data_IF_349610636330
#
_entry.id   IF_349610636330
#
_cell.length_a   1.000
_cell.length_b   1.000
_cell.length_c   1.000
_cell.angle_alpha   90.00
_cell.angle_beta   90.00
_cell.angle_gamma   90.00
#
_symmetry.space_group_name_H-M   'P 1'
#
loop_
_entity.id
_entity.type
_entity.pdbx_description
1 polymer ?
#
# COMPACT_ATOMS: atom_id res chain seq x y z
N UNK A 1 -20.49 -2.60 17.88
CA UNK A 1 -19.51 -3.58 17.64
C UNK A 1 -18.98 -4.53 18.17
N UNK A 2 -18.42 -4.53 19.65
CA UNK A 2 -18.45 -5.59 20.80
C UNK A 2 -19.75 -6.66 20.68
N UNK A 3 -20.81 -5.98 20.59
CA UNK A 3 -22.15 -7.15 20.93
C UNK A 3 -22.46 -7.78 19.77
N UNK A 4 -21.72 -7.02 18.25
CA UNK A 4 -22.87 -8.56 17.43
C UNK A 4 -21.85 -9.73 16.85
N UNK A 5 -20.61 -9.53 17.51
CA UNK A 5 -19.88 -10.80 16.95
C UNK A 5 -19.81 -12.12 17.97
N UNK A 6 -20.88 -12.08 19.12
CA UNK A 6 -21.30 -13.23 19.64
C UNK A 6 -22.44 -13.90 18.70
N UNK A 7 -22.95 -13.62 17.81
CA UNK A 7 -24.21 -14.12 17.35
C UNK A 7 -24.13 -14.64 15.23
N UNK A 8 -23.03 -14.64 15.14
CA UNK A 8 -22.78 -15.56 13.71
C UNK A 8 -23.83 -14.40 13.18
N UNK A 9 -24.12 -13.72 12.90
CA UNK A 9 -24.36 -12.51 11.84
C UNK A 9 -23.60 -12.42 11.01
N UNK A 10 -22.08 -12.89 10.27
CA UNK A 10 -21.15 -12.09 9.46
C UNK A 10 -21.24 -11.45 8.59
N UNK A 11 -22.48 -11.53 7.58
CA UNK A 11 -23.23 -10.98 6.42
C UNK A 11 -23.21 -9.72 6.84
N UNK A 12 -24.18 -9.51 8.05
CA UNK A 12 -24.58 -8.15 8.49
C UNK A 12 -23.31 -7.02 9.04
N UNK A 13 -22.60 -7.87 9.75
CA UNK A 13 -20.99 -7.13 10.55
C UNK A 13 -20.39 -6.54 8.85
N UNK A 14 -20.38 -7.42 7.23
CA UNK A 14 -19.95 -7.48 7.00
C UNK A 14 -20.54 -6.01 5.90
N UNK A 15 -21.56 -6.08 5.67
CA UNK A 15 -23.15 -4.80 5.42
C UNK A 15 -22.34 -3.54 6.23
N UNK A 16 -22.38 -3.68 7.47
CA UNK A 16 -21.74 -2.85 8.27
C UNK A 16 -20.72 -1.64 7.85
N UNK A 17 -19.70 -2.85 7.69
CA UNK A 17 -18.40 -2.31 7.53
C UNK A 17 -18.21 -1.65 6.10
N UNK A 18 -18.87 -2.29 4.85
CA UNK A 18 -18.83 -1.63 3.77
C UNK A 18 -19.78 -0.54 3.69
N UNK A 19 -20.81 -0.42 4.55
CA UNK A 19 -21.74 0.46 4.39
C UNK A 19 -20.84 1.73 5.09
N UNK A 20 -20.37 1.81 6.23
CA UNK A 20 -19.16 2.52 6.82
C UNK A 20 -18.13 3.16 6.56
N UNK A 21 -17.24 1.89 5.58
CA UNK A 21 -16.26 2.66 4.21
C UNK A 21 -17.03 3.45 2.96
N UNK A 22 -17.89 3.01 2.74
CA UNK A 22 -18.49 4.18 1.54
C UNK A 22 -19.09 5.43 2.47
N UNK A 23 -19.53 5.29 3.76
CA UNK A 23 -19.53 6.83 4.21
C UNK A 23 -18.55 7.48 4.78
N UNK A 24 -17.84 6.98 4.85
CA UNK A 24 -16.18 7.42 4.80
C UNK A 24 -15.72 7.97 3.23
N UNK A 25 -16.05 7.31 2.41
CA UNK A 25 -15.68 7.88 1.52
C UNK A 25 -16.48 8.84 0.84
N UNK A 26 -17.78 9.12 1.06
CA UNK A 26 -18.55 9.95 1.09
C UNK A 26 -17.97 11.33 2.09
N UNK A 27 -17.63 11.04 3.03
CA UNK A 27 -16.67 12.22 4.22
C UNK A 27 -15.78 12.61 3.24
N UNK A 28 -14.67 11.87 2.62
CA UNK A 28 -13.32 11.91 1.63
C UNK A 28 -14.06 13.57 1.17
N UNK A 29 -14.11 14.58 1.92
CA UNK A 29 -14.84 15.80 1.18
C UNK A 29 -14.89 16.36 -0.64
N UNK A 30 -15.89 15.64 -1.06
CA UNK A 30 -15.86 16.64 -2.06
C UNK A 30 -15.40 18.23 -2.40
N UNK A 31 -14.27 18.67 -2.72
CA UNK A 31 -13.42 19.91 -2.72
C UNK A 31 -14.65 20.66 -3.81
N UNK A 32 -15.05 21.83 -3.25
CA UNK A 32 -16.08 22.61 -4.59
C UNK A 32 -14.78 23.14 -5.41
N UNK A 33 -14.96 23.08 -6.89
CA UNK A 33 -14.37 23.20 -8.05
C UNK A 33 -13.55 24.86 -7.80
N UNK A 34 -14.63 25.92 -6.70
CA UNK A 34 -14.03 27.18 -6.23
C UNK A 34 -12.85 27.30 -5.65
N UNK A 35 -12.21 25.69 -4.84
CA UNK A 35 -11.55 26.21 -3.73
C UNK A 35 -10.19 26.18 -4.65
N UNK A 36 -10.00 25.52 -6.12
CA UNK A 36 -8.75 25.59 -7.09
C UNK A 36 -8.58 27.13 -7.44
N UNK A 37 -10.08 27.85 -8.01
CA UNK A 37 -9.70 28.92 -8.21
C UNK A 37 -9.07 29.98 -6.73
N UNK A 38 -9.36 29.77 -5.99
CA UNK A 38 -9.01 30.72 -4.51
C UNK A 38 -7.64 30.61 -4.62
N UNK A 39 -7.46 29.00 -4.36
CA UNK A 39 -5.76 28.45 -4.18
C UNK A 39 -5.42 27.58 -5.49
N UNK A 40 -4.23 28.40 -6.17
CA UNK A 40 -3.94 27.37 -7.30
C UNK A 40 -3.25 26.37 -7.23
N UNK A 41 -2.60 26.52 -5.77
CA UNK A 41 -1.17 25.21 -5.28
C UNK A 41 -2.10 24.37 -4.29
N UNK A 42 -3.20 24.38 -4.34
CA UNK A 42 -4.33 23.24 -3.29
C UNK A 42 -3.62 21.99 -3.01
N UNK A 43 -3.38 21.36 -4.20
CA UNK A 43 -3.07 19.87 -4.40
C UNK A 43 -1.60 20.21 -3.75
N UNK A 44 -0.66 21.25 -3.62
CA UNK A 44 0.41 20.51 -3.07
C UNK A 44 0.33 21.28 -2.06
N UNK A 45 0.15 21.93 -1.58
CA UNK A 45 -0.04 22.25 -0.19
C UNK A 45 -1.23 21.06 0.61
N UNK A 46 -1.38 20.34 0.18
CA UNK A 46 -2.46 19.27 0.71
C UNK A 46 -1.43 18.23 0.61
N UNK A 47 -0.78 17.94 0.03
CA UNK A 47 0.35 16.11 -0.20
C UNK A 47 1.33 16.94 0.56
N UNK A 48 1.94 18.03 0.84
CA UNK A 48 3.05 19.01 1.87
C UNK A 48 1.92 18.50 2.68
N UNK A 49 0.83 19.29 3.74
CA UNK A 49 0.43 18.67 4.89
C UNK A 49 0.48 17.23 5.05
N UNK A 50 0.47 16.31 4.23
CA UNK A 50 0.15 14.97 4.67
C UNK A 50 1.70 14.47 4.82
N UNK A 51 2.61 15.01 3.77
CA UNK A 51 4.20 14.62 4.33
C UNK A 51 4.73 15.39 5.44
N UNK A 52 4.42 16.14 6.08
CA UNK A 52 4.96 17.30 7.20
C UNK A 52 4.47 15.95 8.36
N UNK A 53 2.73 15.89 8.14
CA UNK A 53 2.05 15.13 9.05
C UNK A 53 2.90 13.97 9.00
N UNK A 54 2.70 12.93 8.01
CA UNK A 54 3.57 11.92 8.07
C UNK A 54 4.84 11.70 8.90
N UNK A 55 5.68 12.81 8.33
CA UNK A 55 7.33 12.50 9.60
C UNK A 55 7.11 12.98 11.28
N UNK A 56 5.62 13.64 11.28
CA UNK A 56 5.62 13.87 12.67
C UNK A 56 5.09 12.51 13.37
N UNK A 57 4.03 11.39 12.53
CA UNK A 57 3.61 10.38 12.70
C UNK A 57 4.22 8.98 13.12
N UNK A 58 5.03 9.14 12.02
CA UNK A 58 5.96 8.17 11.84
C UNK A 58 7.49 8.04 12.96
N UNK A 59 7.62 7.56 13.97
CA UNK A 59 8.66 8.03 14.41
C UNK A 59 9.81 7.92 14.37
N UNK A 60 10.13 6.47 13.18
CA UNK A 60 11.45 6.70 12.13
C UNK A 60 11.55 7.54 10.93
N UNK A 61 10.74 8.18 10.48
CA UNK A 61 10.92 8.89 9.54
C UNK A 61 11.19 10.13 10.19
N UNK A 62 12.38 10.91 9.61
CA UNK A 62 13.42 11.44 9.73
C UNK A 62 13.42 13.01 9.01
N UNK A 63 12.66 12.73 8.12
CA UNK A 63 12.70 13.84 6.42
C UNK A 63 11.55 13.48 5.58
N UNK A 64 10.96 14.35 4.79
CA UNK A 64 10.01 14.44 3.76
C UNK A 64 10.38 13.24 3.04
N UNK A 65 9.67 12.21 2.46
CA UNK A 65 10.10 11.57 1.51
C UNK A 65 9.43 11.60 0.43
N UNK A 66 10.34 11.84 -0.79
CA UNK A 66 10.04 12.29 -1.95
C UNK A 66 9.54 11.33 -2.63
N UNK A 67 10.00 10.04 -2.70
CA UNK A 67 8.80 8.87 -3.03
C UNK A 67 8.95 7.78 -2.01
N UNK A 68 7.70 7.23 -2.25
CA UNK A 68 7.02 6.39 -1.27
C UNK A 68 6.30 5.55 -2.17
N UNK A 69 6.49 4.07 -1.79
CA UNK A 69 6.14 3.07 -2.33
C UNK A 69 5.14 1.68 -1.88
N UNK A 70 4.28 1.74 -2.29
CA UNK A 70 3.10 1.44 -1.68
C UNK A 70 3.17 -0.15 -2.16
N UNK A 71 3.27 -1.30 -1.73
CA UNK A 71 3.13 -2.82 -1.74
C UNK A 71 1.88 -3.59 -1.53
N UNK A 72 1.24 -4.43 -2.07
CA UNK A 72 0.05 -5.32 -1.93
C UNK A 72 -0.18 -6.80 -2.55
N UNK A 73 0.10 -7.84 -1.84
CA UNK A 73 0.05 -9.46 -2.80
C UNK A 73 -1.39 -9.68 -2.75
N UNK A 74 -1.95 -9.19 -3.76
CA UNK A 74 -3.37 -10.50 -3.93
C UNK A 74 -2.38 -12.06 -5.02
N UNK A 75 -3.49 -12.79 -4.07
CA UNK A 75 -3.56 -13.83 -4.75
C UNK A 75 -5.04 -14.45 -5.11
N UNK A 76 -5.18 -15.13 -6.11
CA UNK A 76 -6.77 -15.69 -6.39
C UNK A 76 -6.56 -17.04 -6.49
N UNK A 77 -7.17 -17.61 -5.48
CA UNK A 77 -7.65 -19.40 -5.51
C UNK A 77 -6.22 -20.26 -5.96
N UNK A 78 -5.31 -19.74 -5.46
CA UNK A 78 -4.02 -20.79 -5.62
C UNK A 78 -3.10 -20.42 -6.86
N UNK A 79 -3.42 -19.85 -8.09
CA UNK A 79 -2.69 -20.40 -9.69
C UNK A 79 -2.31 -18.98 -10.18
N UNK A 80 -2.63 -17.81 -9.63
CA UNK A 80 -2.25 -16.26 -10.39
C UNK A 80 -1.78 -15.41 -8.93
N UNK A 81 -0.67 -15.50 -8.20
CA UNK A 81 -0.35 -14.27 -7.83
C UNK A 81 0.32 -13.53 -7.90
N UNK A 82 -0.40 -12.04 -7.57
CA UNK A 82 0.38 -11.08 -8.32
C UNK A 82 0.54 -9.84 -7.26
N UNK A 83 2.31 -9.36 -6.84
CA UNK A 83 2.47 -8.33 -6.45
C UNK A 83 1.63 -6.51 -6.72
N UNK A 84 1.00 -5.97 -6.48
CA UNK A 84 0.98 -4.47 -6.74
C UNK A 84 1.91 -3.84 -6.41
N UNK A 85 2.61 -2.61 -6.82
CA UNK A 85 3.74 -1.29 -6.38
C UNK A 85 2.43 0.18 -6.44
N UNK A 86 2.10 0.63 -6.30
CA UNK A 86 1.92 2.13 -6.11
C UNK A 86 2.71 3.21 -5.62
N UNK A 87 3.16 4.22 -6.50
CA UNK A 87 3.49 5.20 -6.01
C UNK A 87 3.08 6.37 -5.81
N UNK A 88 3.74 7.42 -4.91
CA UNK A 88 3.32 9.01 -4.42
C UNK A 88 5.14 9.68 -4.34
N UNK A 89 4.61 10.47 -5.16
CA UNK A 89 5.97 11.16 -5.61
C UNK A 89 5.68 12.79 -4.69
N UNK A 90 6.19 13.01 -3.96
CA UNK A 90 6.02 14.07 -3.07
C UNK A 90 4.43 14.62 -2.67
N UNK A 91 4.35 13.24 -2.00
CA UNK A 91 2.98 13.10 -1.21
C UNK A 91 1.77 13.27 -2.58
N UNK A 92 2.05 12.94 -3.67
CA UNK A 92 0.56 12.61 -4.82
C UNK A 92 1.17 11.21 -5.64
N UNK A 93 -0.31 10.91 -6.05
CA UNK A 93 -0.02 9.08 -6.44
C UNK A 93 0.27 9.69 -7.97
N UNK A 94 1.12 8.75 -8.46
CA UNK A 94 1.90 8.99 -9.52
C UNK A 94 1.61 7.29 -10.28
N UNK A 95 0.79 7.31 -11.18
CA UNK A 95 0.36 5.89 -12.35
C UNK A 95 1.51 6.01 -13.24
N UNK A 96 2.05 6.40 -13.14
CA UNK A 96 3.03 6.31 -14.70
C UNK A 96 3.82 5.35 -13.63
N UNK A 97 4.01 5.27 -12.27
CA UNK A 97 5.25 4.69 -11.66
C UNK A 97 4.87 3.23 -11.40
N UNK A 98 3.66 2.87 -11.73
CA UNK A 98 2.57 1.99 -11.01
C UNK A 98 3.51 0.79 -11.79
N UNK A 99 3.76 -0.49 -10.83
CA UNK A 99 3.88 -1.51 -11.70
C UNK A 99 3.45 -3.37 -10.92
N UNK A 100 3.24 -3.94 -11.81
CA UNK A 100 2.71 -5.27 -11.53
C UNK A 100 3.95 -6.24 -11.57
N UNK A 101 3.80 -7.24 -10.43
CA UNK A 101 4.57 -8.13 -10.68
C UNK A 101 3.71 -9.55 -10.59
N UNK A 102 3.88 -10.66 -11.73
CA UNK A 102 3.57 -11.83 -11.73
C UNK A 102 4.16 -12.63 -10.79
N UNK A 103 3.49 -13.31 -10.08
CA UNK A 103 4.19 -14.39 -9.16
C UNK A 103 4.26 -15.46 -9.36
N UNK A 104 5.56 -16.35 -9.56
CA UNK A 104 5.16 -17.76 -10.23
C UNK A 104 5.39 -18.75 -8.83
N UNK A 105 4.43 -19.07 -8.12
CA UNK A 105 4.21 -19.97 -6.71
C UNK A 105 4.60 -21.60 -7.20
N UNK A 106 5.24 -22.40 -7.03
CA UNK A 106 5.48 -23.73 -7.07
C UNK A 106 4.71 -24.70 -6.07
N UNK A 107 3.82 -24.10 -5.36
CA UNK A 107 2.99 -25.00 -4.04
C UNK A 107 1.89 -23.96 -3.55
N UNK A 108 1.18 -24.30 -2.12
CA UNK A 108 0.67 -23.25 -1.53
C UNK A 108 1.14 -21.92 -1.68
N UNK A 109 0.19 -21.19 -1.78
CA UNK A 109 0.36 -19.44 -1.27
C UNK A 109 0.79 -19.30 -0.05
N UNK A 110 2.35 -18.80 0.03
CA UNK A 110 2.80 -17.76 0.73
C UNK A 110 3.04 -16.52 1.03
N UNK A 111 2.64 -15.95 1.67
CA UNK A 111 2.43 -14.61 1.48
C UNK A 111 3.55 -13.78 1.79
N UNK A 112 4.42 -14.68 2.60
CA UNK A 112 5.48 -13.35 3.03
C UNK A 112 6.73 -14.12 2.28
N UNK A 113 6.83 -15.16 1.23
CA UNK A 113 7.50 -15.37 0.36
C UNK A 113 7.61 -14.64 -0.82
N UNK A 114 6.31 -14.58 -1.34
CA UNK A 114 5.37 -13.84 -2.43
C UNK A 114 6.25 -12.34 -2.05
N UNK A 115 6.10 -11.89 -1.06
CA UNK A 115 6.32 -10.20 -0.45
C UNK A 115 8.22 -9.92 -0.71
N UNK A 116 8.51 -10.88 -0.59
CA UNK A 116 10.24 -10.95 -0.20
C UNK A 116 10.39 -11.18 -1.83
N UNK A 117 9.74 -12.34 -2.77
CA UNK A 117 10.01 -11.84 -3.96
C UNK A 117 9.69 -10.94 -4.79
N UNK A 118 8.64 -10.07 -4.66
CA UNK A 118 8.38 -8.89 -5.49
C UNK A 118 9.35 -8.03 -5.03
N UNK A 119 9.49 -7.87 -3.25
CA UNK A 119 10.64 -6.84 -3.26
C UNK A 119 11.90 -7.01 -3.99
N UNK A 120 12.81 -8.18 -3.71
CA UNK A 120 13.93 -8.22 -3.91
C UNK A 120 14.19 -8.17 -5.79
N UNK A 121 12.45 -8.35 -6.60
CA UNK A 121 13.27 -8.11 -7.88
C UNK A 121 12.80 -6.91 -7.83
N UNK A 122 12.39 -5.79 -7.32
CA UNK A 122 12.12 -4.48 -7.34
C UNK A 122 13.56 -3.72 -6.91
N UNK A 123 13.88 -3.94 -5.69
CA UNK A 123 14.94 -3.35 -5.35
C UNK A 123 16.39 -3.94 -5.96
N UNK A 124 16.28 -5.42 -6.17
CA UNK A 124 17.93 -5.53 -7.73
C UNK A 124 17.95 -4.39 -8.35
N UNK A 125 16.57 -3.46 -9.18
CA UNK A 125 17.06 -2.41 -10.12
C UNK A 125 17.91 -1.58 -9.69
N UNK A 126 17.98 -0.99 -8.21
CA UNK A 126 19.13 -0.44 -7.80
C UNK A 126 20.33 -0.41 -7.70
N UNK A 127 20.01 -2.08 -7.64
CA UNK A 127 22.32 -2.83 -6.86
C UNK A 127 22.24 -3.76 -8.54
N UNK A 128 21.91 -3.95 -9.29
CA UNK A 128 22.36 -4.74 -10.44
C UNK A 128 21.98 -3.79 -11.28
N UNK A 129 23.31 -3.17 -11.91
CA UNK A 129 23.99 -2.07 -12.63
C UNK A 129 23.33 -2.78 -14.49
N UNK A 130 23.17 -3.91 -14.84
CA UNK A 130 22.57 -4.30 -16.03
C UNK A 130 21.38 -4.36 -16.16
N UNK A 131 20.42 -3.48 -14.73
CA UNK A 131 19.39 -2.94 -14.77
C UNK A 131 18.94 -1.42 -14.78
N UNK A 132 18.36 -1.02 -15.69
CA UNK A 132 17.66 0.32 -15.64
C UNK A 132 16.76 0.53 -13.85
N UNK A 133 17.62 1.54 -13.65
CA UNK A 133 17.06 2.02 -12.11
C UNK A 133 15.84 2.71 -12.00
N UNK A 134 14.82 2.26 -11.21
CA UNK A 134 13.96 2.85 -11.14
C UNK A 134 13.35 3.97 -10.19
N UNK A 135 14.74 4.53 -9.50
CA UNK A 135 14.81 5.22 -8.03
C UNK A 135 14.88 4.43 -6.95
N UNK A 136 15.44 4.92 -6.44
CA UNK A 136 14.96 4.21 -5.02
C UNK A 136 14.07 5.24 -3.77
N UNK A 137 13.01 4.26 -2.93
CA UNK A 137 12.14 5.06 -2.55
C UNK A 137 12.77 5.91 -1.27
N UNK A 138 12.05 6.86 -0.92
CA UNK A 138 12.37 7.31 0.40
C UNK A 138 11.89 6.81 1.69
N UNK A 139 10.95 5.59 1.50
CA UNK A 139 9.92 5.15 1.88
C UNK A 139 9.21 3.83 1.50
N UNK A 140 8.97 2.82 2.15
CA UNK A 140 8.71 1.45 1.64
C UNK A 140 7.10 1.07 2.36
N UNK A 141 5.88 1.00 1.98
CA UNK A 141 4.86 0.70 2.75
C UNK A 141 4.40 -0.57 2.61
N UNK A 142 4.22 -1.62 3.47
CA UNK A 142 3.73 -2.94 3.30
C UNK A 142 2.35 -2.84 3.64
N UNK A 143 1.85 -3.37 2.80
CA UNK A 143 0.40 -3.68 3.13
C UNK A 143 0.02 -5.38 4.21
N UNK A 144 0.66 -4.79 5.10
CA UNK A 144 0.56 -5.98 6.45
C UNK A 144 1.06 -6.12 7.43
N UNK A 145 1.45 -6.62 8.50
CA UNK A 145 1.49 -6.70 9.95
C UNK A 145 3.60 -7.03 9.69
N UNK A 146 3.52 -7.56 10.75
CA UNK A 146 4.93 -7.72 10.94
C UNK A 146 5.79 -8.66 10.45
N UNK A 147 4.65 -9.62 10.00
CA UNK A 147 5.51 -10.90 9.26
C UNK A 147 6.21 -10.15 8.10
N UNK A 148 5.10 -9.64 7.43
CA UNK A 148 5.66 -8.98 6.01
C UNK A 148 6.67 -8.14 6.28
N UNK A 149 6.38 -7.45 7.05
CA UNK A 149 7.68 -6.28 7.42
C UNK A 149 9.45 -6.77 7.70
N UNK A 150 9.00 -8.15 8.70
CA UNK A 150 10.39 -8.50 8.56
C UNK A 150 10.76 -9.24 7.39
N UNK A 151 10.18 -9.94 6.22
CA UNK A 151 10.59 -10.54 5.15
C UNK A 151 11.29 -9.10 4.25
N UNK A 152 10.35 -7.96 4.19
CA UNK A 152 10.97 -6.67 3.62
C UNK A 152 12.67 -6.02 4.26
N UNK A 153 12.40 -6.17 5.33
CA UNK A 153 13.54 -5.88 6.07
C UNK A 153 14.80 -7.22 5.81
N UNK A 154 14.40 -8.22 5.55
CA UNK A 154 15.80 -9.23 5.07
C UNK A 154 16.32 -8.85 3.77
N UNK A 155 15.09 -8.64 2.85
CA UNK A 155 15.46 -7.72 1.18
C UNK A 155 16.55 -7.08 1.41
N UNK A 156 16.23 -6.12 2.37
CA UNK A 156 17.06 -4.80 2.44
C UNK A 156 18.54 -4.63 2.86
N UNK A 157 18.35 -5.94 3.98
CA UNK A 157 20.08 -6.21 4.55
C UNK A 157 20.67 -7.42 3.10
N UNK A 158 19.83 -8.36 2.88
CA UNK A 158 20.60 -9.32 1.49
C UNK A 158 20.90 -8.14 0.14
N UNK A 159 20.16 -6.94 0.19
CA UNK A 159 20.67 -6.27 -0.72
C UNK A 159 21.75 -4.75 -0.82
N UNK A 160 21.79 -4.92 0.65
CA UNK A 160 22.40 -3.64 1.43
C UNK A 160 22.01 -2.65 0.85
N UNK A 161 20.76 -2.40 0.93
CA UNK A 161 19.76 -1.07 0.94
C UNK A 161 19.73 -0.68 2.37
N UNK A 162 19.61 1.10 2.47
CA UNK A 162 19.09 1.86 3.77
C UNK A 162 17.91 2.49 3.20
N UNK A 163 16.99 1.76 3.20
CA UNK A 163 15.62 2.00 2.99
C UNK A 163 14.66 2.20 4.05
N UNK A 164 13.78 3.40 4.45
CA UNK A 164 12.70 3.19 5.82
C UNK A 164 11.98 2.32 4.98
N UNK A 165 11.49 1.27 5.76
CA UNK A 165 10.24 0.23 5.68
C UNK A 165 9.23 0.07 6.50
N UNK A 166 7.77 0.53 6.46
CA UNK A 166 6.63 0.39 7.39
C UNK A 166 6.09 -0.53 7.15
N UNK A 167 5.03 -1.41 7.79
CA UNK A 167 3.85 -1.84 7.29
C UNK A 167 2.48 -1.08 7.55
N UNK A 168 1.70 -1.81 6.91
CA UNK A 168 0.29 -0.79 7.62
C UNK A 168 -0.47 -2.04 7.73
N UNK A 169 -0.74 -2.29 8.82
CA UNK A 169 -1.52 -3.41 9.11
C UNK A 169 -3.50 -3.19 9.37
N UNK A 170 -3.96 -3.81 8.75
CA UNK A 170 -5.13 -3.35 8.33
C UNK A 170 -6.56 -3.41 9.77
N UNK A 171 -6.01 -4.01 10.79
CA UNK A 171 -6.65 -3.63 12.25
C UNK A 171 -6.36 -2.42 12.36
N UNK A 172 -7.49 -1.66 13.26
CA UNK A 172 -6.72 -0.10 13.84
C UNK A 172 -5.99 0.93 12.95
N UNK A 173 -5.73 0.42 11.70
CA UNK A 173 -5.23 1.47 11.02
C UNK A 173 -4.11 1.50 11.79
N UNK A 174 -3.03 0.86 12.05
CA UNK A 174 -1.80 0.68 12.70
C UNK A 174 -0.65 0.94 11.45
N UNK A 175 0.01 1.57 11.94
CA UNK A 175 1.83 1.74 11.58
C UNK A 175 2.59 0.97 12.70
N UNK A 176 2.79 -0.13 11.71
CA UNK A 176 4.22 -1.09 12.26
C UNK A 176 5.44 -0.27 11.67
N UNK A 177 6.55 -0.50 12.42
CA UNK A 177 7.91 0.05 12.21
C UNK A 177 8.65 -1.38 12.78
N UNK A 178 9.98 -0.68 12.81
CA UNK A 178 11.15 -1.47 13.48
C UNK A 178 12.18 -0.64 13.52
N UNK A 179 12.38 -0.50 15.11
CA UNK A 179 13.54 0.31 15.87
C UNK A 179 14.09 -0.34 16.87
N UNK A 180 14.82 -1.13 16.76
CA UNK A 180 15.55 -2.23 18.17
C UNK A 180 14.52 -3.14 18.05
N UNK A 181 13.48 -3.33 17.66
CA UNK A 181 12.60 -4.16 18.19
C UNK A 181 11.16 -3.35 16.72
N UNK A 182 9.88 -4.56 17.40
CA UNK A 182 8.69 -4.18 16.78
C UNK A 182 7.76 -3.60 16.85
N UNK A 183 7.85 -2.23 16.91
CA UNK A 183 6.70 -0.98 17.54
C UNK A 183 5.39 -1.05 16.71
N UNK A 184 4.43 -0.73 17.00
CA UNK A 184 3.09 -0.33 16.54
C UNK A 184 2.53 0.97 17.12
N UNK A 185 1.44 1.72 16.17
CA UNK A 185 1.12 2.95 16.55
C UNK A 185 -0.10 3.30 15.63
N UNK A 186 -1.17 3.61 16.27
CA UNK A 186 -2.46 4.23 15.17
C UNK A 186 -2.88 5.40 15.50
N UNK A 187 -1.94 5.99 14.77
CA UNK A 187 -2.35 8.02 14.39
C UNK A 187 -3.71 8.37 14.55
N UNK A 188 -4.93 7.28 13.78
CA UNK A 188 -6.21 7.89 13.54
C UNK A 188 -6.58 8.15 12.29
N UNK A 189 -7.72 7.84 11.97
CA UNK A 189 -7.82 8.46 10.47
C UNK A 189 -8.31 10.44 10.64
N UNK A 190 -8.23 10.96 11.29
CA UNK A 190 -7.64 12.04 11.20
C UNK A 190 -6.69 12.94 11.36
N UNK A 191 -5.15 11.79 10.97
CA UNK A 191 -4.23 12.02 10.60
C UNK A 191 -4.12 12.56 9.32
N UNK A 192 -3.56 14.02 8.46
CA UNK A 192 -3.10 13.89 7.25
C UNK A 192 -2.45 12.74 6.54
N UNK A 193 -0.95 12.35 6.93
CA UNK A 193 -0.44 11.37 6.96
C UNK A 193 -0.64 10.04 6.82
N UNK A 194 -1.17 9.77 8.05
CA UNK A 194 -2.12 8.35 7.90
C UNK A 194 -2.87 8.18 6.81
N UNK A 195 -3.70 9.72 6.85
CA UNK A 195 -4.62 8.94 5.51
C UNK A 195 -4.08 8.96 4.04
N UNK A 196 -2.57 9.57 3.72
CA UNK A 196 -1.97 9.18 2.84
C UNK A 196 -1.74 7.84 2.95
N UNK A 197 -1.07 7.01 3.55
CA UNK A 197 -0.89 5.63 3.66
C UNK A 197 -1.98 5.05 3.41
N UNK A 198 -3.11 5.35 4.29
CA UNK A 198 -4.29 4.50 3.68
C UNK A 198 -5.15 4.60 1.82
N UNK A 199 -4.80 5.61 1.84
CA UNK A 199 -5.09 5.73 0.20
C UNK A 199 -4.11 5.36 -0.71
N UNK A 200 -2.88 5.15 -0.46
CA UNK A 200 -1.59 4.16 -1.37
C UNK A 200 -2.11 3.15 -0.99
N UNK A 201 -2.14 2.44 0.41
CA UNK A 201 -2.67 0.79 0.47
C UNK A 201 -4.32 0.67 -0.27
N UNK A 202 -5.20 1.77 0.09
CA UNK A 202 -6.61 1.83 -1.36
C UNK A 202 -6.42 1.73 -2.76
N UNK A 203 -5.37 2.08 -3.09
CA UNK A 203 -5.41 2.32 -4.85
C UNK A 203 -4.22 0.83 -5.02
N UNK A 204 -3.40 1.02 -4.08
CA UNK A 204 -2.77 -0.51 -4.75
C UNK A 204 -3.43 -1.70 -4.46
N UNK A 205 -4.49 -2.34 -3.61
CA UNK A 205 -5.74 -2.81 -3.55
C UNK A 205 -6.54 -2.84 -4.71
N UNK A 206 -6.36 -1.86 -5.31
CA UNK A 206 -7.57 -0.90 -6.50
C UNK A 206 -6.70 -1.46 -7.66
N UNK A 207 -5.45 -1.72 -7.40
CA UNK A 207 -4.58 -2.24 -9.27
C UNK A 207 -4.51 -3.46 -9.20
N UNK A 208 -4.35 -4.23 -8.00
CA UNK A 208 -4.25 -5.68 -8.10
C UNK A 208 -5.71 -6.26 -8.66
N UNK A 209 -6.68 -5.34 -7.69
CA UNK A 209 -7.95 -6.00 -8.27
C UNK A 209 -8.52 -5.65 -9.87
N UNK A 210 -7.85 -4.50 -10.18
CA UNK A 210 -7.96 -4.24 -11.71
C UNK A 210 -7.83 -5.44 -12.53
N UNK A 211 -6.71 -5.81 -12.35
CA UNK A 211 -5.67 -6.67 -13.25
C UNK A 211 -6.46 -8.34 -13.11
N UNK A 212 -6.96 -8.63 -11.58
CA UNK A 212 -7.27 -9.71 -11.51
C UNK A 212 -8.88 -9.83 -12.63
N UNK A 213 -9.51 -8.67 -12.52
CA UNK A 213 -10.96 -8.65 -13.43
C UNK A 213 -10.23 -8.82 -14.77
N UNK A 214 -9.39 -8.42 -15.32
CA UNK A 214 -8.90 -8.21 -16.64
C UNK A 214 -8.47 -9.71 -17.15
N UNK A 215 -7.69 -10.78 -16.49
CA UNK A 215 -7.51 -11.90 -16.74
C UNK A 215 -8.69 -12.66 -16.35
N UNK A 216 -9.25 -12.54 -15.37
CA UNK A 216 -10.71 -13.56 -15.47
C UNK A 216 -11.67 -12.94 -16.99
N UNK A 217 -12.15 -11.61 -16.98
CA UNK A 217 -12.34 -11.66 -18.82
C UNK A 217 -11.86 -11.82 -19.80
N UNK A 218 -10.56 -12.16 -19.73
CA UNK A 218 -9.46 -12.66 -20.75
C UNK A 218 -10.11 -14.20 -21.05
N UNK A 219 -10.10 -15.02 -19.76
CA UNK A 219 -10.38 -16.17 -19.63
C UNK A 219 -11.73 -16.85 -19.86
N UNK A 220 -13.04 -15.99 -19.85
CA UNK A 220 -14.27 -15.96 -20.04
C UNK A 220 -14.37 -15.43 -21.62
N UNK A 221 -13.84 -15.04 -22.30
CA UNK A 221 -13.57 -14.33 -23.55
C UNK A 221 -12.51 -14.40 -24.94
N UNK A 222 -12.38 -15.42 -23.98
CA UNK A 222 -10.61 -15.65 -25.50
C UNK A 222 -10.13 -17.24 -25.18
N UNK A 223 -10.39 -18.28 -26.08
CA UNK A 223 -10.11 -18.95 -26.97
C UNK A 223 -10.97 -18.94 -28.38
N UNK A 224 -10.91 -18.09 -29.06
CA UNK A 224 -11.18 -18.14 -30.37
C UNK A 224 -10.12 -18.07 -31.36
N UNK A 225 -9.90 -19.09 -31.89
CA UNK A 225 -8.88 -18.76 -32.68
C UNK A 225 -9.28 -18.01 -33.87
#
# INVERSE_FOLDING_TARGET
>A
MKSHALSENFEKAATIRDTLQKFQYVRQSFRLPGEYIENPYLLDDIARTALDDLVRIVPVLKELPVRIECYDISNISGKEAVGSMVVALNGRIDKREYKRFSIKTKSTPDDFFMSHEVLYRRLSHETDPKKRSWGLPSLIVLDGGKGQLSSGLEVLTKLNLDVLMIGLAKKEETVVYYDNGFHEIAPGTDSAGMRLLINLRDESHRFAQKYHHMLRSKKIFGETK
#
